data_IF_024001866403
#
_entry.id   IF_024001866403
#
_cell.length_a   1.000
_cell.length_b   1.000
_cell.length_c   1.000
_cell.angle_alpha   90.00
_cell.angle_beta   90.00
_cell.angle_gamma   90.00
#
_symmetry.space_group_name_H-M   'P 1'
#
loop_
_entity.id
_entity.type
_entity.pdbx_description
1 polymer ?
#
# COMPACT_ATOMS: atom_id res chain seq x y z
N UNK A 1 -30.71 -21.30 -15.84
CA UNK A 1 -31.45 -20.35 -15.47
C UNK A 1 -31.28 -20.15 -14.14
N UNK A 2 -29.58 -18.79 -13.83
CA UNK A 2 -29.13 -18.51 -12.57
C UNK A 2 -29.29 -16.82 -12.77
N UNK A 3 -30.06 -15.93 -12.75
CA UNK A 3 -30.00 -14.72 -12.43
C UNK A 3 -29.06 -13.45 -13.17
N UNK A 4 -29.02 -13.13 -13.37
CA UNK A 4 -29.80 -11.68 -13.92
C UNK A 4 -29.49 -11.04 -12.39
N UNK A 5 -28.55 -10.28 -12.19
CA UNK A 5 -28.51 -9.49 -11.56
C UNK A 5 -27.50 -8.54 -11.40
N UNK A 6 -27.69 -7.28 -12.60
CA UNK A 6 -27.05 -6.09 -13.39
C UNK A 6 -28.20 -4.91 -13.31
N UNK A 7 -28.27 -4.54 -11.95
CA UNK A 7 -28.97 -2.64 -12.21
C UNK A 7 -28.90 -2.16 -10.59
N UNK A 8 -27.90 -1.81 -10.53
CA UNK A 8 -27.75 -1.08 -9.46
C UNK A 8 -26.19 -0.09 -8.85
N UNK A 9 -25.62 -0.11 -10.01
CA UNK A 9 -24.03 0.71 -9.42
C UNK A 9 -24.51 2.26 -8.94
N UNK A 10 -24.66 2.52 -7.61
CA UNK A 10 -24.32 3.46 -7.16
C UNK A 10 -22.95 3.73 -6.69
N UNK A 11 -22.67 5.03 -7.52
CA UNK A 11 -20.89 5.57 -7.11
C UNK A 11 -20.50 5.12 -6.02
N UNK A 12 -21.17 5.20 -4.88
CA UNK A 12 -20.84 4.95 -3.64
C UNK A 12 -19.98 3.09 -3.25
N UNK A 13 -20.75 2.38 -4.52
CA UNK A 13 -20.56 1.19 -3.84
C UNK A 13 -18.80 0.88 -4.75
N UNK A 14 -18.74 1.54 -6.24
CA UNK A 14 -17.89 1.21 -6.80
C UNK A 14 -16.30 1.72 -5.98
N UNK A 15 -16.42 2.67 -5.04
CA UNK A 15 -15.47 3.44 -4.43
C UNK A 15 -14.94 2.42 -3.46
N UNK A 16 -16.03 1.54 -2.11
CA UNK A 16 -16.36 0.54 -1.80
C UNK A 16 -14.92 -0.84 -2.20
N UNK A 17 -15.81 -0.75 -3.10
CA UNK A 17 -14.83 -2.27 -4.11
C UNK A 17 -13.66 -1.79 -4.53
N UNK A 18 -13.54 -0.50 -4.73
CA UNK A 18 -12.03 0.17 -5.49
C UNK A 18 -10.93 -0.51 -3.77
N UNK A 19 -11.33 0.23 -2.77
CA UNK A 19 -10.75 -0.19 -1.71
C UNK A 19 -10.88 -1.35 -1.05
N UNK A 20 -11.60 -2.12 -1.29
CA UNK A 20 -12.09 -3.75 -1.08
C UNK A 20 -10.95 -4.52 -1.90
N UNK A 21 -10.02 -4.77 -1.13
CA UNK A 21 -8.78 -5.89 -1.39
C UNK A 21 -9.75 -7.32 -2.59
N UNK A 22 -11.06 -7.11 -2.49
CA UNK A 22 -11.58 -8.17 -2.61
C UNK A 22 -11.35 -9.28 -4.29
N UNK A 23 -11.28 -8.39 -4.97
CA UNK A 23 -11.05 -8.27 -6.83
C UNK A 23 -9.55 -8.36 -6.95
N UNK A 24 -9.49 -9.35 -7.66
CA UNK A 24 -8.02 -9.53 -8.68
C UNK A 24 -7.91 -8.04 -9.23
N UNK A 25 -8.97 -7.52 -9.46
CA UNK A 25 -8.37 -6.25 -10.88
C UNK A 25 -8.10 -5.37 -9.89
N UNK A 26 -9.17 -5.10 -8.56
CA UNK A 26 -8.70 -3.87 -7.87
C UNK A 26 -7.35 -3.84 -6.99
N UNK A 27 -7.16 -5.17 -6.69
CA UNK A 27 -5.58 -5.11 -5.99
C UNK A 27 -4.29 -4.99 -7.30
N UNK A 28 -4.86 -5.14 -8.42
CA UNK A 28 -3.60 -5.08 -9.36
C UNK A 28 -3.63 -3.24 -9.54
N UNK A 29 -4.78 -2.87 -9.90
CA UNK A 29 -4.76 -1.13 -10.00
C UNK A 29 -4.06 -0.57 -8.65
N UNK A 30 -4.43 -1.06 -7.12
CA UNK A 30 -4.22 -0.27 -6.51
C UNK A 30 -2.98 -0.40 -6.14
N UNK A 31 -2.32 -1.64 -6.39
CA UNK A 31 -1.02 -1.77 -6.31
C UNK A 31 0.40 -0.96 -7.00
N UNK A 32 -0.34 -1.20 -8.74
CA UNK A 32 0.11 -0.51 -9.17
C UNK A 32 0.37 1.32 -9.12
N UNK A 33 -1.33 1.83 -8.75
CA UNK A 33 -1.01 3.31 -8.46
C UNK A 33 -0.29 3.34 -7.72
N UNK A 34 0.01 2.89 -6.30
CA UNK A 34 1.00 3.29 -5.27
C UNK A 34 2.52 3.01 -5.88
N UNK A 35 2.99 2.43 -6.95
CA UNK A 35 4.43 2.30 -6.87
C UNK A 35 4.49 3.37 -8.09
N UNK A 36 3.26 4.18 -8.69
CA UNK A 36 3.73 4.69 -9.50
C UNK A 36 3.00 6.77 -8.85
N UNK A 37 2.79 6.67 -7.66
CA UNK A 37 2.34 8.13 -6.64
C UNK A 37 4.05 7.32 -6.23
N UNK A 38 4.59 6.83 -5.50
CA UNK A 38 5.84 6.24 -5.12
C UNK A 38 6.97 7.53 -6.44
N UNK A 39 6.68 6.70 -7.27
CA UNK A 39 8.20 7.25 -8.32
C UNK A 39 7.26 8.89 -8.29
N UNK A 40 6.67 9.15 -8.36
CA UNK A 40 6.21 10.56 -8.45
C UNK A 40 6.84 11.56 -7.44
N UNK A 41 6.76 10.85 -6.73
CA UNK A 41 6.72 11.82 -5.30
C UNK A 41 8.35 12.26 -4.94
N UNK A 42 9.19 13.22 -4.64
CA UNK A 42 10.26 13.49 -5.00
C UNK A 42 10.59 13.10 -3.42
N UNK A 43 11.74 12.53 -3.29
CA UNK A 43 12.20 11.74 -1.98
C UNK A 43 12.88 12.89 -0.62
N UNK A 44 13.25 14.30 -1.32
CA UNK A 44 13.31 15.17 -0.83
C UNK A 44 11.90 15.67 -0.24
N UNK A 45 11.22 15.93 -0.43
CA UNK A 45 9.54 16.34 0.08
C UNK A 45 9.39 15.57 1.26
N UNK A 46 9.84 13.95 1.25
CA UNK A 46 9.58 13.06 2.40
C UNK A 46 10.96 13.39 3.31
N UNK A 47 12.09 13.34 2.93
CA UNK A 47 13.33 13.53 4.19
C UNK A 47 12.97 14.39 5.19
N UNK A 48 12.01 15.84 4.69
CA UNK A 48 12.24 17.37 5.22
C UNK A 48 10.75 17.49 5.55
N UNK A 49 9.97 16.77 5.25
CA UNK A 49 8.57 16.83 5.66
C UNK A 49 8.04 16.75 7.06
N UNK A 50 7.78 18.05 7.10
CA UNK A 50 6.69 18.50 8.91
C UNK A 50 5.96 17.83 9.20
N UNK A 51 4.70 17.05 8.32
CA UNK A 51 4.16 16.00 8.25
C UNK A 51 5.02 14.93 8.68
N UNK A 52 5.24 15.20 10.29
CA UNK A 52 5.36 14.15 11.06
C UNK A 52 4.52 13.08 10.91
N UNK A 53 5.31 11.90 10.62
CA UNK A 53 4.11 10.46 10.43
C UNK A 53 2.59 10.39 10.57
N UNK A 54 1.93 10.74 9.33
CA UNK A 54 0.74 10.71 9.47
C UNK A 54 -0.07 9.73 10.89
N UNK A 55 0.24 8.39 10.45
CA UNK A 55 0.14 7.64 11.45
C UNK A 55 0.32 7.76 12.97
N UNK A 56 1.57 8.60 13.37
CA UNK A 56 1.95 8.85 14.68
C UNK A 56 0.84 9.87 15.17
N UNK A 57 0.72 10.83 14.25
CA UNK A 57 0.32 12.09 15.07
C UNK A 57 -1.94 12.75 14.15
N UNK A 58 -2.05 11.40 13.53
CA UNK A 58 -3.34 11.62 13.25
C UNK A 58 -4.14 10.09 13.27
N UNK A 59 -3.48 8.68 13.22
CA UNK A 59 -4.04 7.61 13.22
C UNK A 59 -3.95 6.77 14.57
N UNK A 60 -2.70 6.57 15.19
CA UNK A 60 -2.30 5.83 16.73
C UNK A 60 -3.20 7.17 17.56
N UNK A 61 -3.42 8.59 17.64
CA UNK A 61 -4.43 8.98 18.99
C UNK A 61 -5.98 8.69 18.50
N UNK A 62 -5.65 8.29 17.26
CA UNK A 62 -7.77 8.12 17.01
C UNK A 62 -8.01 6.50 17.88
N UNK A 63 -6.93 5.92 17.07
CA UNK A 63 -6.95 4.33 17.45
C UNK A 63 -6.25 3.55 18.57
N UNK A 64 -5.42 4.29 19.61
CA UNK A 64 -4.59 3.93 20.21
C UNK A 64 -5.04 5.16 21.62
N UNK A 65 -6.01 5.84 21.15
CA UNK A 65 -5.57 7.26 22.56
C UNK A 65 -4.09 7.91 22.62
N UNK A 66 -3.30 7.52 21.57
CA UNK A 66 -1.83 7.84 22.02
C UNK A 66 -0.82 7.17 22.90
N UNK A 67 -1.40 5.68 23.06
CA UNK A 67 -0.19 5.04 23.30
C UNK A 67 0.13 3.80 21.95
N UNK A 68 1.63 4.35 21.75
CA UNK A 68 2.05 3.56 21.01
C UNK A 68 2.15 1.94 21.00
N UNK A 69 1.32 1.18 20.51
CA UNK A 69 1.33 -0.14 20.49
C UNK A 69 2.75 -1.07 19.82
N UNK A 70 3.62 -0.17 19.87
CA UNK A 70 4.90 -1.09 19.20
C UNK A 70 6.11 -0.49 20.67
N UNK A 71 5.61 0.15 21.32
CA UNK A 71 6.83 0.55 22.59
C UNK A 71 7.63 -0.35 23.29
N UNK A 72 7.15 -1.43 23.03
CA UNK A 72 7.92 -2.97 23.85
C UNK A 72 9.05 -3.93 22.23
N UNK A 73 8.55 -3.83 21.35
CA UNK A 73 9.33 -4.44 20.40
C UNK A 73 10.18 -3.29 19.92
N UNK A 74 10.08 -2.01 19.05
CA UNK A 74 10.80 -0.92 18.10
C UNK A 74 11.14 -0.02 18.77
N UNK A 75 12.18 0.11 19.37
CA UNK A 75 12.60 1.81 19.78
C UNK A 75 12.31 2.36 19.24
N UNK A 76 11.45 3.66 20.49
CA UNK A 76 11.58 5.25 20.15
C UNK A 76 10.51 5.41 19.61
N UNK A 77 9.10 5.15 19.55
CA UNK A 77 7.97 5.06 18.80
C UNK A 77 8.56 6.10 17.20
N UNK A 78 9.17 5.27 16.25
CA UNK A 78 10.01 5.09 15.45
C UNK A 78 8.13 4.38 14.54
N UNK A 79 7.68 5.29 13.89
CA UNK A 79 6.19 4.46 13.51
C UNK A 79 6.57 3.37 12.00
N UNK A 80 6.42 2.75 12.75
CA UNK A 80 7.02 0.99 11.46
C UNK A 80 6.04 1.74 9.88
N UNK A 81 4.86 2.40 9.79
CA UNK A 81 4.49 2.80 8.48
C UNK A 81 5.56 4.18 8.21
N UNK A 82 5.75 4.84 8.53
CA UNK A 82 6.77 6.05 8.46
C UNK A 82 7.82 5.34 7.60
N UNK A 83 8.78 5.16 8.73
CA UNK A 83 9.95 4.01 8.22
C UNK A 83 9.77 3.55 6.87
N UNK A 84 8.50 2.85 6.29
CA UNK A 84 8.50 1.95 5.28
C UNK A 84 8.05 2.84 4.69
N UNK A 85 7.17 3.59 4.65
CA UNK A 85 6.70 4.22 3.09
C UNK A 85 7.79 5.93 2.87
N UNK A 86 8.90 5.83 3.69
CA UNK A 86 10.17 6.31 3.86
C UNK A 86 11.35 5.63 2.75
N UNK A 87 11.26 4.47 3.24
CA UNK A 87 12.27 3.42 2.54
C UNK A 87 11.52 2.78 1.04
N UNK A 88 10.32 2.74 0.97
CA UNK A 88 9.75 2.52 -0.45
C UNK A 88 9.80 3.55 -1.04
N UNK A 89 9.28 4.56 -0.99
CA UNK A 89 9.83 6.09 -1.78
C UNK A 89 11.77 6.16 -2.14
N UNK A 90 12.39 5.79 -1.20
CA UNK A 90 13.85 6.13 -1.77
C UNK A 90 14.71 4.70 -2.65
N UNK A 91 13.54 3.36 -2.42
CA UNK A 91 13.88 2.17 -3.00
C UNK A 91 13.76 2.60 -4.93
N UNK A 92 12.03 3.57 -4.92
CA UNK A 92 11.90 3.88 -5.94
C UNK A 92 12.52 4.52 -6.85
N UNK A 93 13.19 5.58 -6.40
CA UNK A 93 14.27 6.39 -6.81
C UNK A 93 15.77 5.46 -6.92
N UNK A 94 15.78 4.19 -6.36
CA UNK A 94 16.94 3.69 -6.77
C UNK A 94 18.13 3.87 -5.53
N UNK A 95 17.99 4.19 -4.54
CA UNK A 95 18.43 4.60 -3.46
C UNK A 95 18.23 3.86 -2.29
N UNK A 96 18.82 2.65 -2.42
CA UNK A 96 18.63 1.00 -1.50
C UNK A 96 19.31 1.36 -0.37
N UNK A 97 20.67 2.18 -0.04
CA UNK A 97 21.19 1.98 0.60
C UNK A 97 20.42 2.68 2.07
N UNK A 98 19.54 4.19 1.40
CA UNK A 98 18.66 4.88 2.66
C UNK A 98 17.42 4.68 2.53
N UNK A 99 17.05 3.38 2.18
CA UNK A 99 15.55 2.49 1.77
C UNK A 99 15.95 1.38 3.13
N UNK A 100 17.63 0.97 3.23
CA UNK A 100 17.39 -0.36 4.27
C UNK A 100 17.56 0.68 5.38
N UNK A 101 18.34 1.64 5.26
CA UNK A 101 18.61 2.66 7.01
C UNK A 101 17.16 3.18 7.36
N UNK A 102 16.20 2.81 6.14
CA UNK A 102 14.68 3.69 7.04
C UNK A 102 13.79 2.06 7.50
N UNK A 103 14.39 1.24 6.91
CA UNK A 103 13.58 -0.02 7.19
C UNK A 103 14.23 -0.71 6.26
N UNK A 104 14.94 -2.34 7.02
CA UNK A 104 15.49 -3.48 6.18
C UNK A 104 14.30 -4.25 5.75
N UNK A 105 12.85 -4.26 6.04
CA UNK A 105 12.00 -4.68 5.99
C UNK A 105 11.22 -4.34 4.47
N UNK A 106 11.85 -3.04 4.06
CA UNK A 106 11.05 -2.56 2.73
C UNK A 106 11.57 -3.83 1.52
N UNK A 107 12.44 -4.62 1.63
CA UNK A 107 12.68 -5.27 0.23
C UNK A 107 11.88 -6.17 0.27
N UNK A 108 11.39 -6.96 1.69
CA UNK A 108 10.58 -8.20 1.61
C UNK A 108 8.89 -7.72 1.15
N UNK A 109 8.53 -6.50 1.54
CA UNK A 109 7.35 -5.66 1.60
C UNK A 109 6.92 -6.01 0.10
N UNK A 110 8.36 -5.19 -0.79
CA UNK A 110 7.85 -4.80 -2.30
C UNK A 110 8.29 -5.94 -2.97
N UNK A 111 9.07 -7.34 -2.56
CA UNK A 111 9.12 -8.39 -3.09
C UNK A 111 7.18 -8.78 -3.08
N UNK A 112 6.71 -9.30 -2.24
CA UNK A 112 5.53 -9.49 -1.90
C UNK A 112 4.15 -8.54 -2.81
N UNK A 113 4.30 -7.13 -2.55
CA UNK A 113 3.45 -6.76 -3.34
C UNK A 113 3.68 -7.14 -5.03
N UNK A 114 5.25 -6.83 -5.81
CA UNK A 114 5.42 -7.32 -7.23
C UNK A 114 4.71 -8.98 -7.59
N UNK A 115 4.93 -9.98 -6.37
CA UNK A 115 4.66 -11.02 -6.31
C UNK A 115 2.77 -10.92 -6.33
N UNK A 116 2.12 -10.50 -5.61
CA UNK A 116 0.94 -9.99 -4.96
C UNK A 116 0.18 -10.09 -7.06
N UNK A 117 0.61 -8.70 -7.19
CA UNK A 117 0.34 -8.42 -8.99
C UNK A 117 0.39 -9.13 -9.70
N UNK A 118 1.61 -9.85 -10.08
CA UNK A 118 2.22 -11.08 -10.74
C UNK A 118 1.15 -12.26 -10.17
N UNK A 119 0.56 -12.57 -9.04
CA UNK A 119 -0.47 -13.71 -8.89
C UNK A 119 -1.55 -13.38 -9.30
N UNK A 120 -2.05 -12.32 -9.03
CA UNK A 120 -3.51 -11.48 -9.41
C UNK A 120 -3.69 -11.33 -10.96
N UNK A 121 -1.97 -10.92 -11.60
CA UNK A 121 -2.48 -10.55 -13.00
C UNK A 121 -2.41 -12.15 -14.17
N UNK A 122 -1.81 -12.97 -13.23
CA UNK A 122 -1.95 -14.29 -13.81
C UNK A 122 -3.45 -14.58 -13.87
N UNK A 123 -4.05 -14.69 -12.31
CA UNK A 123 -5.61 -15.08 -12.47
C UNK A 123 -6.18 -14.70 -12.99
N UNK A 124 -5.71 -12.99 -13.55
CA UNK A 124 -6.72 -12.47 -14.42
C UNK A 124 -6.71 -13.10 -15.94
N UNK A 125 -5.41 -12.73 -16.26
CA UNK A 125 -5.60 -13.86 -17.65
C UNK A 125 -6.05 -15.42 -17.87
N UNK A 126 -6.50 -15.81 -16.86
CA UNK A 126 -6.35 -17.33 -16.71
C UNK A 126 -8.10 -17.21 -17.28
N UNK A 127 -8.66 -16.55 -16.45
CA UNK A 127 -10.11 -16.03 -16.19
C UNK A 127 -10.85 -15.98 -17.82
N UNK A 128 -9.71 -14.60 -18.23
CA UNK A 128 -10.64 -14.32 -19.82
C UNK A 128 -10.29 -15.36 -20.47
N UNK A 129 -9.38 -16.27 -20.56
CA UNK A 129 -9.25 -17.68 -21.63
C UNK A 129 -10.38 -18.18 -21.49
N UNK A 130 -10.97 -18.66 -19.84
CA UNK A 130 -12.03 -19.31 -19.49
C UNK A 130 -13.81 -18.47 -20.36
N UNK A 131 -13.09 -17.73 -20.97
CA UNK A 131 -15.24 -16.90 -21.57
C UNK A 131 -14.76 -17.07 -23.18
N UNK A 132 -13.99 -17.90 -23.35
CA UNK A 132 -13.82 -17.51 -24.72
C UNK A 132 -14.22 -19.07 -25.41
#
# INVERSE_FOLDING_TARGET
>A
MTSLVSSGFSKKNRFLELISLGTPASIVMLLSGVFFLASIVPPTSIKYSPFRCLFRYYIFPIIFRGHCPTSGFFEDCKCLGCGLTRAFVSLMHGDVQAAINFNKHVLLVVALMIALIAWNYTKLLRNSSSQK
#
